data_IF_215850958696
#
_entry.id   IF_215850958696
#
_cell.length_a   1.000
_cell.length_b   1.000
_cell.length_c   1.000
_cell.angle_alpha   90.00
_cell.angle_beta   90.00
_cell.angle_gamma   90.00
#
_symmetry.space_group_name_H-M   'P 1'
#
loop_
_entity.id
_entity.type
_entity.pdbx_description
1 polymer ?
#
# COMPACT_ATOMS: atom_id res chain seq x y z
N UNK A 1 -29.07 -21.11 53.95
CA UNK A 1 -27.69 -20.43 53.49
C UNK A 1 -27.10 -19.88 52.72
N UNK A 2 -27.28 -18.71 52.15
CA UNK A 2 -26.29 -17.87 51.38
C UNK A 2 -24.67 -17.93 51.43
N UNK A 3 -23.88 -18.40 50.63
CA UNK A 3 -22.56 -18.57 50.33
C UNK A 3 -21.90 -17.30 49.94
N UNK A 4 -21.83 -16.32 50.17
CA UNK A 4 -20.86 -14.76 49.54
C UNK A 4 -19.53 -15.67 49.28
N UNK A 5 -19.84 -15.76 47.29
CA UNK A 5 -18.61 -15.44 46.99
C UNK A 5 -18.59 -14.33 46.37
N UNK A 6 -17.11 -14.08 47.27
CA UNK A 6 -16.19 -12.76 47.05
C UNK A 6 -15.23 -12.68 46.20
N UNK A 7 -15.68 -12.09 45.17
CA UNK A 7 -15.14 -11.55 43.86
C UNK A 7 -13.48 -10.62 43.74
N UNK A 8 -12.93 -12.27 43.28
CA UNK A 8 -11.41 -11.47 43.25
C UNK A 8 -11.08 -10.61 42.11
N UNK A 9 -11.27 -9.68 43.00
CA UNK A 9 -10.36 -8.52 41.83
C UNK A 9 -9.23 -8.80 41.14
N UNK A 10 -9.17 -9.01 39.99
CA UNK A 10 -7.75 -9.40 39.08
C UNK A 10 -7.10 -7.72 39.37
N UNK A 11 -6.36 -7.20 39.60
CA UNK A 11 -5.62 -6.25 39.53
C UNK A 11 -5.01 -5.99 38.03
N UNK A 12 -4.99 -4.71 37.50
CA UNK A 12 -4.58 -4.86 36.16
C UNK A 12 -3.20 -5.56 36.34
N UNK A 13 -2.48 -6.17 35.00
CA UNK A 13 -1.69 -6.33 35.14
C UNK A 13 -0.90 -5.00 34.05
N UNK A 14 0.37 -4.49 34.60
CA UNK A 14 0.45 -3.32 33.78
C UNK A 14 1.24 -4.10 32.89
N UNK A 15 1.08 -3.54 31.32
CA UNK A 15 1.50 -4.09 30.10
C UNK A 15 3.55 -3.99 30.47
N UNK A 16 3.44 -5.15 30.11
CA UNK A 16 4.82 -4.93 30.26
C UNK A 16 5.94 -3.90 29.23
N UNK A 17 7.08 -3.36 29.58
CA UNK A 17 7.35 -2.61 28.47
C UNK A 17 7.95 -3.75 27.36
N UNK A 18 7.85 -3.95 25.87
CA UNK A 18 8.54 -4.41 24.68
C UNK A 18 9.63 -4.29 24.38
N UNK A 19 9.97 -5.34 24.19
CA UNK A 19 11.66 -5.58 23.61
C UNK A 19 11.30 -5.01 21.97
N UNK A 20 12.50 -4.46 21.54
CA UNK A 20 12.60 -3.77 20.13
C UNK A 20 12.67 -4.28 19.12
N UNK A 21 11.97 -6.20 19.30
CA UNK A 21 11.61 -6.84 18.45
C UNK A 21 10.28 -6.92 18.24
N UNK A 22 9.70 -6.69 19.25
CA UNK A 22 7.90 -6.70 19.64
C UNK A 22 7.79 -5.54 19.21
N UNK A 23 8.63 -4.23 19.15
CA UNK A 23 8.31 -2.75 18.14
C UNK A 23 8.39 -3.03 17.31
N UNK A 24 9.51 -3.26 16.41
CA UNK A 24 8.97 -3.99 14.71
C UNK A 24 7.90 -4.44 14.29
N UNK A 25 7.64 -5.26 15.20
CA UNK A 25 6.27 -6.00 14.76
C UNK A 25 5.18 -5.32 14.56
N UNK A 26 4.87 -4.49 15.50
CA UNK A 26 4.02 -3.63 15.37
C UNK A 26 3.75 -2.77 14.36
N UNK A 27 4.67 -2.08 13.96
CA UNK A 27 5.09 -1.33 12.48
C UNK A 27 4.75 -1.75 11.41
N UNK A 28 4.72 -3.36 11.69
CA UNK A 28 4.33 -4.39 10.53
C UNK A 28 3.03 -4.53 10.71
N UNK A 29 2.31 -4.83 11.72
CA UNK A 29 1.20 -4.97 11.95
C UNK A 29 -0.11 -3.73 12.16
N UNK A 30 0.32 -2.56 12.26
CA UNK A 30 -0.91 -1.24 12.07
C UNK A 30 -0.26 -0.37 10.89
N UNK A 31 0.04 -1.18 9.58
CA UNK A 31 -0.49 -0.77 8.39
C UNK A 31 -2.15 -0.90 7.97
N UNK A 32 -2.73 -0.55 9.32
CA UNK A 32 -4.16 -0.34 8.87
C UNK A 32 -3.85 1.43 8.73
N UNK A 33 -3.75 2.06 7.92
CA UNK A 33 -3.47 3.31 7.60
C UNK A 33 -5.00 4.47 7.60
N UNK A 34 -5.10 4.00 8.90
CA UNK A 34 -6.00 5.32 9.26
C UNK A 34 -5.69 6.53 9.19
N UNK A 35 -4.49 6.67 8.74
CA UNK A 35 -4.03 7.95 9.01
C UNK A 35 -3.59 8.35 7.47
N UNK A 36 -3.69 8.03 5.91
CA UNK A 36 -3.26 8.31 5.13
C UNK A 36 -2.16 8.72 4.73
N UNK A 37 -1.25 8.54 5.04
CA UNK A 37 0.24 8.39 4.97
C UNK A 37 0.88 7.40 3.91
N UNK A 38 1.66 7.84 3.16
CA UNK A 38 1.71 6.77 2.19
C UNK A 38 2.86 5.72 3.04
N UNK A 39 3.09 4.67 3.23
CA UNK A 39 3.71 3.32 3.60
C UNK A 39 4.90 3.57 3.09
N UNK A 40 5.81 3.34 3.15
CA UNK A 40 7.15 2.47 2.47
C UNK A 40 7.15 0.90 2.21
N UNK A 41 5.73 0.86 2.31
CA UNK A 41 5.46 -0.86 2.54
C UNK A 41 5.57 -1.19 0.84
N UNK A 42 6.43 -2.46 1.08
CA UNK A 42 6.16 -3.13 -0.40
C UNK A 42 5.51 -3.58 -1.41
N UNK A 43 4.61 -3.38 -0.37
CA UNK A 43 2.91 -4.24 -1.52
C UNK A 43 1.93 -2.68 -0.81
N UNK A 44 1.55 -2.11 -2.30
CA UNK A 44 0.43 -1.26 -2.39
C UNK A 44 -1.08 -2.03 -2.43
N UNK A 45 -1.80 -1.61 -1.71
CA UNK A 45 -3.59 -1.05 -2.04
C UNK A 45 -3.46 -0.34 -3.35
N UNK A 46 -4.49 -0.38 -4.34
CA UNK A 46 -5.05 0.69 -4.93
C UNK A 46 -4.99 2.00 -4.37
N UNK A 47 -5.69 2.06 -3.39
CA UNK A 47 -5.58 4.00 -3.06
C UNK A 47 -4.14 4.22 -2.59
N UNK A 48 -2.80 3.63 -2.11
CA UNK A 48 -1.59 3.76 -2.08
C UNK A 48 -1.45 3.89 -3.46
N UNK A 49 -1.18 3.31 -4.65
CA UNK A 49 -1.15 3.29 -5.79
C UNK A 49 -1.38 4.59 -6.49
N UNK A 50 -2.50 4.94 -6.27
CA UNK A 50 -3.01 6.23 -6.87
C UNK A 50 -2.69 7.30 -6.34
N UNK A 51 -2.68 7.34 -4.76
CA UNK A 51 -2.12 8.89 -4.17
C UNK A 51 0.08 8.50 -4.42
N UNK A 52 0.51 7.64 -4.27
CA UNK A 52 1.57 7.46 -5.23
C UNK A 52 1.95 8.02 -6.56
N UNK A 53 1.55 7.73 -7.44
CA UNK A 53 1.41 7.67 -8.61
C UNK A 53 0.96 9.00 -9.02
N UNK A 54 -0.07 9.75 -8.21
CA UNK A 54 -0.70 11.25 -8.90
C UNK A 54 -1.84 10.48 -10.17
N UNK A 55 -2.29 9.28 -10.03
CA UNK A 55 -3.36 9.49 -11.38
C UNK A 55 -4.49 8.68 -11.05
N UNK A 56 -5.48 9.78 -11.36
CA UNK A 56 -6.87 9.37 -11.31
C UNK A 56 -7.91 7.64 -11.60
N UNK A 57 -8.27 7.53 -10.36
CA UNK A 57 -9.09 6.48 -10.35
C UNK A 57 -9.49 5.59 -12.07
N UNK A 58 -9.88 6.38 -12.22
CA UNK A 58 -10.51 5.88 -14.03
C UNK A 58 -9.40 5.76 -15.04
N UNK A 59 -8.66 6.34 -14.84
CA UNK A 59 -7.50 6.86 -15.89
C UNK A 59 -6.69 5.33 -15.35
N UNK A 60 -6.11 5.10 -14.32
CA UNK A 60 -5.00 4.06 -13.38
C UNK A 60 -5.99 2.66 -14.60
N UNK A 61 -7.65 2.39 -14.16
CA UNK A 61 -7.89 1.27 -14.98
C UNK A 61 -7.74 1.18 -16.73
N UNK A 62 -8.08 2.35 -17.25
CA UNK A 62 -7.83 3.32 -18.37
C UNK A 62 -5.95 2.20 -19.08
N UNK A 63 -5.13 2.73 -18.22
CA UNK A 63 -3.55 2.22 -18.01
C UNK A 63 -3.50 0.67 -18.05
N UNK A 64 -4.08 0.16 -17.03
CA UNK A 64 -4.25 -1.25 -16.54
C UNK A 64 -4.61 -2.20 -18.13
N UNK A 65 -6.13 -1.73 -18.43
CA UNK A 65 -6.53 -2.15 -19.75
C UNK A 65 -5.75 -2.89 -20.92
N UNK A 66 -5.73 -4.04 -21.41
CA UNK A 66 -4.86 -3.56 -22.64
C UNK A 66 -5.66 -3.15 -24.24
N UNK A 67 -7.12 -3.45 -23.67
CA UNK A 67 -8.40 -3.09 -24.90
C UNK A 67 -8.69 -0.91 -24.40
N UNK A 68 -8.15 -1.04 -23.65
CA UNK A 68 -8.26 0.65 -23.49
C UNK A 68 -7.32 1.79 -24.57
N UNK A 69 -7.43 2.76 -25.32
CA UNK A 69 -6.48 3.38 -25.87
C UNK A 69 -5.62 4.24 -24.95
N UNK A 70 -5.84 4.18 -23.84
CA UNK A 70 -4.97 5.02 -22.61
C UNK A 70 -4.21 3.88 -22.38
N UNK A 71 -3.95 2.63 -22.61
CA UNK A 71 -3.43 1.73 -22.17
C UNK A 71 -2.07 1.94 -22.16
N UNK A 72 -1.11 1.79 -20.87
CA UNK A 72 0.19 1.80 -20.85
C UNK A 72 0.64 0.43 -20.09
N UNK A 73 1.68 -0.20 -20.86
CA UNK A 73 2.23 -1.33 -20.50
C UNK A 73 3.08 -1.34 -19.42
N UNK A 74 3.57 -0.32 -18.85
CA UNK A 74 4.71 -0.11 -18.00
C UNK A 74 3.98 0.61 -16.65
N UNK A 75 2.65 0.93 -16.66
CA UNK A 75 2.25 0.53 -15.51
C UNK A 75 1.74 -0.60 -14.35
N UNK A 76 1.92 -0.15 -13.37
CA UNK A 76 1.75 -1.60 -12.82
C UNK A 76 0.66 -2.40 -12.80
N UNK A 77 0.50 -3.55 -13.04
CA UNK A 77 -0.04 -3.95 -12.85
C UNK A 77 -0.31 -5.14 -11.90
N UNK A 78 -1.86 -5.39 -10.85
CA UNK A 78 -1.80 -5.56 -10.15
C UNK A 78 -2.23 -7.08 -9.81
N UNK A 79 -1.48 -7.88 -8.85
CA UNK A 79 -1.95 -9.68 -8.48
C UNK A 79 -2.90 -9.55 -7.71
N UNK A 80 -3.75 -10.80 -7.55
CA UNK A 80 -4.71 -10.89 -6.70
C UNK A 80 -4.50 -11.67 -5.66
N UNK A 81 -5.23 -11.30 -4.19
CA UNK A 81 -4.59 -11.12 -3.04
C UNK A 81 -5.29 -12.68 -2.80
N UNK A 82 -6.62 -12.80 -3.41
CA UNK A 82 -7.00 -14.44 -3.41
C UNK A 82 -7.11 -15.25 -4.38
N UNK A 83 -7.61 -16.52 -4.51
CA UNK A 83 -8.29 -16.86 -5.86
C UNK A 83 -9.27 -16.97 -6.66
N UNK A 84 -10.00 -15.68 -6.09
CA UNK A 84 -11.47 -15.40 -6.77
C UNK A 84 -11.60 -14.54 -7.68
N UNK A 85 -12.01 -14.32 -8.92
CA UNK A 85 -12.36 -13.70 -10.12
C UNK A 85 -12.21 -12.00 -9.52
N UNK A 86 -12.94 -11.95 -9.09
CA UNK A 86 -13.68 -10.57 -7.97
C UNK A 86 -12.17 -10.35 -6.76
N UNK A 87 -10.85 -10.73 -6.47
CA UNK A 87 -10.62 -10.74 -5.43
C UNK A 87 -9.61 -9.20 -5.71
N UNK A 88 -9.67 -8.68 -4.28
CA UNK A 88 -8.97 -7.20 -4.14
C UNK A 88 -7.44 -7.52 -4.69
N UNK A 89 -7.52 -6.22 -5.66
CA UNK A 89 -5.31 -7.13 -6.08
C UNK A 89 -4.65 -5.85 -5.50
N UNK A 90 -3.38 -6.07 -5.07
CA UNK A 90 -2.47 -5.32 -4.65
C UNK A 90 -1.44 -5.29 -5.43
N UNK A 91 -0.27 -4.05 -5.60
CA UNK A 91 0.72 -3.96 -6.15
C UNK A 91 2.14 -3.80 -5.78
N UNK A 92 2.88 -4.30 -6.59
CA UNK A 92 4.35 -3.88 -6.16
C UNK A 92 4.77 -2.48 -6.10
N UNK A 93 5.05 -1.97 -4.47
CA UNK A 93 5.66 -0.30 -4.97
C UNK A 93 6.95 -0.25 -5.73
N UNK A 94 8.28 -0.92 -6.02
CA UNK A 94 8.67 -0.92 -7.02
C UNK A 94 8.76 -0.98 -8.11
N UNK A 95 7.53 -1.67 -8.98
CA UNK A 95 7.13 -1.38 -10.44
C UNK A 95 6.27 0.38 -9.84
N UNK A 96 5.92 0.72 -9.36
CA UNK A 96 5.04 1.58 -9.00
C UNK A 96 6.38 3.09 -9.31
N UNK A 97 7.38 2.95 -8.70
CA UNK A 97 8.83 3.82 -8.66
C UNK A 97 9.19 3.83 -10.32
N UNK A 98 9.29 2.29 -10.58
CA UNK A 98 10.26 2.10 -11.84
C UNK A 98 9.20 3.03 -13.03
N UNK A 99 7.99 2.89 -13.17
CA UNK A 99 7.11 4.11 -13.68
C UNK A 99 7.09 5.34 -14.05
N UNK A 100 7.39 5.50 -12.52
CA UNK A 100 7.09 6.91 -12.33
C UNK A 100 8.90 7.77 -12.90
N UNK A 101 9.98 7.15 -12.71
CA UNK A 101 11.00 7.06 -12.95
C UNK A 101 11.28 7.01 -14.33
N UNK A 102 10.52 6.26 -15.03
CA UNK A 102 10.66 6.20 -16.71
C UNK A 102 9.75 7.28 -17.08
N UNK A 103 9.04 7.79 -16.77
CA UNK A 103 8.15 9.52 -17.59
C UNK A 103 9.05 9.96 -16.98
N UNK A 104 9.85 10.49 -15.89
CA UNK A 104 10.81 11.56 -15.65
C UNK A 104 12.06 11.77 -16.83
N UNK A 105 12.60 10.24 -17.23
CA UNK A 105 13.87 10.25 -17.98
C UNK A 105 12.96 10.52 -19.68
N UNK A 106 11.64 10.62 -19.68
CA UNK A 106 10.80 10.85 -21.14
C UNK A 106 11.20 11.90 -21.25
N UNK A 107 10.76 12.51 -19.74
CA UNK A 107 10.91 14.44 -20.03
C UNK A 107 12.07 14.99 -20.11
N UNK A 108 12.95 14.43 -19.57
CA UNK A 108 14.09 14.97 -19.52
C UNK A 108 14.71 14.73 -20.58
N UNK A 109 14.87 13.52 -21.32
CA UNK A 109 15.37 13.26 -22.75
C UNK A 109 14.74 14.31 -23.65
N UNK A 110 13.20 14.65 -23.76
CA UNK A 110 12.86 15.01 -24.41
C UNK A 110 13.28 16.47 -24.75
N UNK A 111 13.61 16.91 -23.64
CA UNK A 111 14.27 18.59 -23.32
C UNK A 111 15.75 18.82 -23.93
N UNK A 112 16.55 17.69 -23.88
CA UNK A 112 17.60 17.58 -24.18
C UNK A 112 17.81 17.57 -25.76
N UNK A 113 16.87 16.92 -26.04
CA UNK A 113 16.97 16.77 -27.69
C UNK A 113 16.27 18.41 -28.27
N UNK A 114 15.95 18.81 -27.69
CA UNK A 114 15.00 20.41 -27.84
C UNK A 114 16.26 21.63 -27.75
N UNK A 115 17.57 20.93 -27.34
CA UNK A 115 18.55 22.12 -27.42
C UNK A 115 19.70 22.08 -28.45
N UNK A 116 19.26 21.18 -29.02
CA UNK A 116 19.78 20.97 -30.54
C UNK A 116 19.38 21.72 -31.30
#
# INVERSE_FOLDING_TARGET
MLIDKKAVHSTPVEPRERNSGEMALIRTRTNTDERGEASDDLVLRFAELLSLTKVGRSKAYAMMNPKDPGFDPDFPNGFALFDTPRSPKAFWRHEAVAWLEGRSNKFISKNEGKKQ
#
